data_IF_265447442587
#
_entry.id   IF_265447442587
#
_cell.length_a   1.000
_cell.length_b   1.000
_cell.length_c   1.000
_cell.angle_alpha   90.00
_cell.angle_beta   90.00
_cell.angle_gamma   90.00
#
_symmetry.space_group_name_H-M   'P 1'
#
loop_
_entity.id
_entity.type
_entity.pdbx_description
1 polymer ?
#
# COMPACT_ATOMS: atom_id res chain seq x y z
N UNK A 1 46.19 -32.82 42.23
CA UNK A 1 44.56 -32.50 41.43
C UNK A 1 44.68 -30.88 41.22
N UNK A 2 44.76 -30.09 40.43
CA UNK A 2 44.15 -28.22 40.02
C UNK A 2 42.77 -28.16 40.52
N UNK A 3 42.18 -27.51 41.13
CA UNK A 3 40.93 -27.16 40.67
C UNK A 3 40.77 -26.16 39.86
N UNK A 4 40.18 -26.42 39.21
CA UNK A 4 40.02 -25.22 37.93
C UNK A 4 38.50 -24.25 38.45
N UNK A 5 38.81 -22.94 38.94
CA UNK A 5 38.18 -21.91 39.25
C UNK A 5 37.19 -21.33 37.89
N UNK A 6 35.92 -21.70 37.95
CA UNK A 6 35.26 -21.16 36.57
C UNK A 6 34.73 -19.92 37.23
N UNK A 7 35.47 -18.43 35.77
CA UNK A 7 35.23 -17.16 36.01
C UNK A 7 33.99 -17.15 35.21
N UNK A 8 32.48 -17.14 36.07
CA UNK A 8 31.71 -16.56 35.59
C UNK A 8 31.59 -14.84 35.31
N UNK A 9 31.71 -14.55 34.33
CA UNK A 9 31.87 -13.08 33.92
C UNK A 9 30.01 -12.87 33.93
N UNK A 10 29.68 -11.47 34.99
CA UNK A 10 28.82 -11.64 34.59
C UNK A 10 27.87 -11.26 33.17
N UNK A 11 27.19 -11.50 32.80
CA UNK A 11 26.19 -11.59 31.61
C UNK A 11 25.94 -9.88 31.60
N UNK A 12 26.74 -8.70 30.87
CA UNK A 12 25.96 -8.00 30.50
C UNK A 12 24.83 -7.69 30.15
N UNK A 13 23.58 -7.72 31.19
CA UNK A 13 22.20 -7.66 30.62
C UNK A 13 21.71 -6.19 29.75
N UNK A 14 22.40 -6.23 28.17
CA UNK A 14 22.04 -5.42 27.43
C UNK A 14 20.69 -4.93 27.46
N UNK A 15 20.17 -3.50 28.15
CA UNK A 15 18.64 -3.57 28.19
C UNK A 15 18.24 -3.56 26.73
N UNK A 16 17.23 -4.42 26.81
CA UNK A 16 16.00 -4.51 25.46
C UNK A 16 15.73 -3.26 25.42
N UNK A 17 15.69 -2.77 23.95
CA UNK A 17 15.55 -1.08 24.04
C UNK A 17 13.55 -0.94 24.26
N UNK A 18 13.39 0.17 24.98
CA UNK A 18 12.39 0.31 25.25
C UNK A 18 11.14 0.08 23.89
N UNK A 19 10.42 -1.39 24.50
CA UNK A 19 9.64 -1.51 23.16
C UNK A 19 8.53 -0.51 22.87
N UNK A 20 8.79 -0.21 21.50
CA UNK A 20 8.43 0.70 20.70
C UNK A 20 6.88 1.19 20.68
N UNK A 21 6.49 1.67 20.97
CA UNK A 21 4.58 2.37 21.49
C UNK A 21 4.35 1.51 20.81
N UNK A 22 3.14 0.07 21.37
CA UNK A 22 3.01 -0.95 20.47
C UNK A 22 1.60 -0.47 19.53
N UNK A 23 1.68 0.03 18.12
CA UNK A 23 0.92 0.04 17.50
C UNK A 23 0.55 -1.29 16.94
N UNK A 24 -0.96 -1.45 16.82
CA UNK A 24 -1.51 -2.83 16.93
C UNK A 24 -1.00 -3.08 15.63
N UNK A 25 -0.45 -4.32 15.40
CA UNK A 25 -0.21 -4.50 13.52
C UNK A 25 -1.60 -4.24 12.81
N UNK A 26 -1.20 -4.34 11.47
CA UNK A 26 -2.28 -3.18 10.93
C UNK A 26 -2.86 -4.92 10.03
N UNK A 27 -4.37 -4.45 9.51
CA UNK A 27 -5.26 -5.59 9.32
C UNK A 27 -4.42 -5.79 7.63
N UNK A 28 -4.54 -6.96 7.32
CA UNK A 28 -3.87 -7.80 5.93
C UNK A 28 -4.94 -7.47 4.94
N UNK A 29 -6.47 -7.78 5.24
CA UNK A 29 -7.17 -7.49 3.95
C UNK A 29 -7.00 -5.68 3.88
N UNK A 30 -7.43 -4.80 4.52
CA UNK A 30 -6.91 -3.80 4.22
C UNK A 30 -5.81 -2.98 3.56
N UNK A 31 -4.84 -3.83 3.84
CA UNK A 31 -3.16 -3.91 3.11
C UNK A 31 -3.52 -4.14 1.86
N UNK A 32 -3.38 -5.69 1.89
CA UNK A 32 -3.77 -6.07 0.59
C UNK A 32 -4.99 -5.58 -0.50
N UNK A 33 -5.72 -4.76 -0.09
CA UNK A 33 -6.65 -4.15 -0.92
C UNK A 33 -6.53 -2.86 -1.47
N UNK A 34 -5.82 -1.85 -0.59
CA UNK A 34 -4.61 -1.08 -1.27
C UNK A 34 -3.73 -1.30 -1.61
N UNK A 35 -2.81 -2.03 -2.06
CA UNK A 35 -1.94 -2.82 -2.87
C UNK A 35 -2.38 -2.83 -3.91
N UNK A 36 -3.79 -3.97 -3.75
CA UNK A 36 -4.03 -4.44 -5.46
C UNK A 36 -4.93 -2.81 -6.46
N UNK A 37 -5.16 -1.88 -5.14
CA UNK A 37 -5.85 -0.56 -6.08
C UNK A 37 -4.82 0.32 -6.42
N UNK A 38 -3.46 0.47 -5.73
CA UNK A 38 -2.61 1.13 -6.44
C UNK A 38 -1.82 0.65 -7.31
N UNK A 39 -1.76 -0.53 -7.67
CA UNK A 39 -1.05 -1.41 -8.39
C UNK A 39 -1.83 -1.35 -9.74
N UNK A 40 -3.19 -1.66 -9.73
CA UNK A 40 -4.36 -0.96 -11.01
C UNK A 40 -4.08 0.85 -11.28
N UNK A 41 -3.75 1.47 -10.07
CA UNK A 41 -3.62 2.89 -10.42
C UNK A 41 -2.56 3.27 -11.58
N UNK A 42 -1.35 2.73 -10.97
CA UNK A 42 -0.01 2.82 -11.70
C UNK A 42 -0.11 1.85 -13.06
N UNK A 43 -0.69 0.74 -13.29
CA UNK A 43 -0.92 0.42 -14.59
C UNK A 43 -1.71 1.22 -15.35
N UNK A 44 -2.75 1.85 -15.19
CA UNK A 44 -3.75 2.82 -15.56
C UNK A 44 -3.06 4.00 -15.88
N UNK A 45 -1.95 4.38 -15.40
CA UNK A 45 -1.03 5.40 -15.25
C UNK A 45 -0.17 5.33 -16.13
N UNK A 46 0.78 4.63 -16.37
CA UNK A 46 1.58 3.76 -17.60
C UNK A 46 0.95 4.02 -18.94
N UNK A 47 -0.45 3.15 -18.90
CA UNK A 47 -1.42 2.99 -19.74
C UNK A 47 -1.80 4.34 -20.49
N UNK A 48 -1.77 5.40 -19.68
CA UNK A 48 -2.24 6.82 -20.36
C UNK A 48 -1.24 7.22 -21.14
N UNK A 49 0.21 6.83 -20.84
CA UNK A 49 1.44 7.43 -21.81
C UNK A 49 1.91 6.78 -23.07
N UNK A 50 1.16 5.08 -22.55
CA UNK A 50 1.21 4.33 -23.86
C UNK A 50 0.14 5.19 -24.83
N UNK A 51 -1.09 5.38 -24.57
CA UNK A 51 -1.79 5.57 -25.48
C UNK A 51 -2.05 7.28 -25.81
N UNK A 52 -1.10 7.87 -25.12
CA UNK A 52 -0.94 9.22 -25.50
C UNK A 52 -0.17 9.49 -26.79
N UNK A 53 1.25 8.35 -26.04
CA UNK A 53 2.16 8.68 -27.39
C UNK A 53 1.87 7.62 -28.64
N UNK A 54 0.72 6.74 -28.28
CA UNK A 54 0.18 6.07 -29.97
C UNK A 54 -1.07 7.58 -30.41
N UNK A 55 -1.38 7.89 -29.93
CA UNK A 55 -1.93 9.09 -30.72
C UNK A 55 -1.07 10.50 -31.07
N UNK A 56 0.44 10.60 -30.42
CA UNK A 56 1.32 11.29 -31.25
C UNK A 56 2.17 10.54 -32.32
N UNK A 57 2.27 9.46 -32.27
CA UNK A 57 2.60 8.90 -33.29
C UNK A 57 1.93 8.33 -34.51
N UNK A 58 0.23 8.60 -34.57
CA UNK A 58 -0.63 8.88 -35.92
C UNK A 58 -1.73 7.99 -35.53
N UNK A 59 -2.06 7.51 -34.29
CA UNK A 59 -2.86 6.52 -33.92
C UNK A 59 -3.82 7.16 -33.60
N UNK A 60 -5.13 7.96 -34.35
CA UNK A 60 -5.72 9.14 -33.75
C UNK A 60 -6.93 7.98 -32.71
N UNK A 61 -7.34 6.99 -33.21
CA UNK A 61 -7.94 6.42 -32.71
C UNK A 61 -7.55 6.17 -30.91
N UNK A 62 -6.46 6.29 -30.77
CA UNK A 62 -5.77 5.98 -29.70
C UNK A 62 -6.37 7.17 -29.00
N UNK A 63 -6.77 8.07 -29.42
CA UNK A 63 -7.18 9.21 -28.40
C UNK A 63 -8.66 9.39 -27.16
N UNK A 64 -9.65 8.24 -28.14
CA UNK A 64 -10.89 7.99 -27.94
C UNK A 64 -10.31 7.24 -26.39
N UNK A 65 -9.26 5.86 -26.64
CA UNK A 65 -9.06 5.25 -25.97
C UNK A 65 -8.27 5.85 -24.95
N UNK A 66 -7.36 7.01 -24.44
CA UNK A 66 -7.42 7.45 -23.67
C UNK A 66 -7.83 8.35 -22.97
N UNK A 67 -9.11 8.83 -23.49
CA UNK A 67 -9.96 9.48 -22.68
C UNK A 67 -10.54 8.55 -22.20
N UNK A 68 -11.10 7.38 -22.16
CA UNK A 68 -11.87 6.50 -21.28
C UNK A 68 -10.92 6.01 -20.38
N UNK A 69 -9.50 5.24 -20.66
CA UNK A 69 -9.14 5.39 -19.31
C UNK A 69 -8.34 6.70 -18.56
N UNK A 70 -8.84 7.43 -18.74
CA UNK A 70 -8.73 8.57 -18.02
C UNK A 70 -9.35 8.73 -16.98
N UNK A 71 -11.02 8.34 -17.98
CA UNK A 71 -11.77 7.96 -16.85
C UNK A 71 -11.90 6.73 -15.78
N UNK A 72 -11.13 5.72 -16.05
CA UNK A 72 -11.05 4.78 -15.67
C UNK A 72 -10.04 4.87 -14.49
N UNK A 73 -8.86 5.69 -14.96
CA UNK A 73 -7.91 5.86 -13.65
C UNK A 73 -8.57 6.65 -12.70
N UNK A 74 -9.22 7.47 -13.06
CA UNK A 74 -9.68 9.00 -11.96
C UNK A 74 -11.53 8.04 -10.86
N UNK A 75 -11.74 6.91 -11.62
CA UNK A 75 -12.34 5.88 -10.54
C UNK A 75 -11.51 5.65 -9.42
N UNK A 76 -10.47 4.66 -10.29
CA UNK A 76 -9.58 3.87 -9.68
C UNK A 76 -8.87 4.74 -8.58
N UNK A 77 -8.57 5.77 -8.66
CA UNK A 77 -8.24 7.03 -7.64
C UNK A 77 -8.76 7.34 -6.63
N UNK A 78 -10.34 7.19 -6.95
CA UNK A 78 -11.36 7.42 -6.10
C UNK A 78 -11.67 5.92 -5.05
N UNK A 79 -11.26 4.90 -6.05
CA UNK A 79 -11.18 3.35 -5.17
C UNK A 79 -9.84 3.29 -4.22
N UNK A 80 -9.08 4.32 -4.75
CA UNK A 80 -7.39 4.07 -4.17
C UNK A 80 -7.93 4.96 -2.56
N UNK A 81 -8.60 6.23 -2.91
CA UNK A 81 -8.52 7.03 -1.54
C UNK A 81 -9.53 6.42 -0.86
N UNK A 82 -10.65 5.23 -0.99
CA UNK A 82 -11.37 4.37 -0.13
C UNK A 82 -10.79 3.71 0.32
N UNK A 83 -9.51 2.88 -0.43
CA UNK A 83 -8.70 1.59 0.41
C UNK A 83 -7.47 2.13 1.45
N UNK A 84 -7.58 3.34 1.07
CA UNK A 84 -6.30 4.32 2.11
C UNK A 84 -7.17 4.76 3.66
N UNK A 85 -8.22 4.95 3.30
CA UNK A 85 -9.08 5.56 4.24
C UNK A 85 -9.20 3.99 5.22
N UNK A 86 -10.01 2.97 4.68
CA UNK A 86 -10.10 1.74 5.30
C UNK A 86 -9.09 1.12 5.59
N UNK A 87 -7.45 1.38 5.20
CA UNK A 87 -6.69 1.04 5.72
C UNK A 87 -5.79 1.77 6.84
N UNK A 88 -6.28 3.31 6.69
CA UNK A 88 -5.94 4.38 8.07
C UNK A 88 -6.65 4.04 9.60
N UNK A 89 -8.26 3.72 9.00
CA UNK A 89 -9.05 3.74 10.03
C UNK A 89 -9.56 2.48 10.42
N UNK A 90 -10.53 1.84 10.09
CA UNK A 90 -10.69 0.73 10.48
C UNK A 90 -9.05 -0.56 10.58
N UNK A 91 -7.90 -0.27 9.98
CA UNK A 91 -7.17 -0.85 9.35
C UNK A 91 -5.70 -0.95 10.58
N UNK A 92 -5.76 0.46 10.74
CA UNK A 92 -4.44 0.65 11.88
C UNK A 92 -3.73 1.50 11.24
N UNK A 93 -3.35 1.30 9.87
CA UNK A 93 -2.37 1.44 8.65
C UNK A 93 -1.93 3.26 9.28
N UNK A 94 -1.15 3.64 8.37
CA UNK A 94 -0.46 5.06 8.35
C UNK A 94 -1.90 6.14 7.81
N UNK A 95 -1.95 7.44 7.82
CA UNK A 95 -3.06 7.99 7.46
C UNK A 95 -2.25 9.25 6.35
N UNK A 96 -0.99 9.14 5.69
CA UNK A 96 -0.46 9.54 4.93
C UNK A 96 -0.72 8.82 3.50
N UNK A 97 -1.33 8.15 3.25
CA UNK A 97 -1.47 7.39 2.01
C UNK A 97 -2.77 8.07 1.59
N UNK A 98 -3.90 8.23 2.45
CA UNK A 98 -5.13 9.00 2.19
C UNK A 98 -4.94 10.32 1.78
N UNK A 99 -4.12 10.96 2.06
CA UNK A 99 -3.69 12.65 1.89
C UNK A 99 -2.67 12.11 0.65
N UNK A 100 -2.47 11.28 0.27
CA UNK A 100 -1.72 11.24 -0.87
C UNK A 100 -2.46 10.57 -2.30
N UNK A 101 -3.03 10.04 -1.92
CA UNK A 101 -4.08 9.19 -2.62
C UNK A 101 -5.05 10.61 -3.23
N UNK A 102 -5.59 11.34 -2.29
CA UNK A 102 -6.47 12.55 -2.49
C UNK A 102 -6.21 14.00 -3.21
N UNK A 103 -4.58 13.92 -3.29
CA UNK A 103 -3.73 15.00 -3.88
C UNK A 103 -3.70 14.08 -5.27
N UNK A 104 -3.58 12.54 -5.40
CA UNK A 104 -3.50 12.45 -7.12
C UNK A 104 -5.13 11.95 -7.50
N UNK A 105 -6.07 12.07 -6.79
CA UNK A 105 -7.25 12.70 -7.52
C UNK A 105 -7.30 13.89 -7.59
N UNK A 106 -6.84 14.69 -7.43
CA UNK A 106 -7.49 15.63 -7.15
C UNK A 106 -6.08 16.65 -8.44
N UNK A 107 -5.24 16.02 -8.55
CA UNK A 107 -4.16 15.91 -9.57
C UNK A 107 -4.71 15.89 -11.11
N UNK A 108 -5.09 14.59 -11.01
CA UNK A 108 -5.82 13.74 -12.36
C UNK A 108 -6.97 14.82 -12.58
N UNK A 109 -7.75 14.98 -11.84
CA UNK A 109 -8.80 15.67 -12.00
C UNK A 109 -8.36 17.14 -12.62
N UNK A 110 -7.73 17.79 -12.82
CA UNK A 110 -6.72 18.84 -13.24
C UNK A 110 -6.33 18.43 -14.07
N UNK A 111 -5.30 17.20 -14.21
CA UNK A 111 -4.70 16.81 -15.49
C UNK A 111 -6.14 16.79 -16.97
N UNK A 112 -7.09 15.77 -16.21
CA UNK A 112 -8.46 15.42 -17.15
C UNK A 112 -8.49 17.21 -17.44
N UNK A 113 -9.17 17.86 -16.82
CA UNK A 113 -9.46 19.45 -17.32
C UNK A 113 -8.44 20.34 -18.14
N UNK A 114 -7.02 19.82 -18.01
CA UNK A 114 -5.86 20.43 -18.95
C UNK A 114 -6.23 19.98 -19.93
N UNK A 115 -6.25 18.48 -20.05
CA UNK A 115 -6.94 17.62 -21.46
C UNK A 115 -7.08 17.85 -22.25
N UNK A 116 -8.55 17.95 -22.04
CA UNK A 116 -9.56 18.40 -22.63
C UNK A 116 -9.67 20.14 -23.28
N UNK A 117 -8.75 21.11 -22.49
CA UNK A 117 -8.65 22.72 -22.55
C UNK A 117 -7.23 22.56 -23.58
N UNK A 118 -7.14 20.96 -23.94
CA UNK A 118 -5.61 20.67 -25.33
C UNK A 118 -5.09 22.01 -24.08
N UNK A 119 -4.60 22.22 -22.72
CA UNK A 119 -3.24 22.79 -22.41
C UNK A 119 -2.09 22.01 -22.15
N UNK A 120 -1.23 21.46 -23.63
CA UNK A 120 -0.51 20.40 -23.16
C UNK A 120 0.89 20.76 -22.72
N UNK A 121 1.33 21.54 -22.96
CA UNK A 121 2.53 22.56 -22.33
C UNK A 121 2.43 21.73 -20.30
N UNK A 122 1.32 22.25 -19.82
CA UNK A 122 1.25 22.10 -18.52
C UNK A 122 0.43 19.84 -18.45
N UNK A 123 -0.54 19.93 -19.18
CA UNK A 123 -0.97 18.03 -19.49
C UNK A 123 0.05 17.52 -19.42
N UNK A 124 1.04 17.33 -20.22
CA UNK A 124 2.11 16.71 -20.12
C UNK A 124 2.82 16.44 -19.06
N UNK A 125 3.71 17.64 -18.52
CA UNK A 125 4.36 17.14 -17.41
C UNK A 125 3.95 16.76 -16.19
N UNK A 126 2.24 17.56 -16.04
CA UNK A 126 1.51 16.98 -14.82
C UNK A 126 1.38 15.50 -14.82
N UNK A 127 1.09 14.95 -16.23
CA UNK A 127 0.59 13.43 -16.14
C UNK A 127 2.29 13.01 -16.52
N UNK A 128 3.53 13.40 -16.79
CA UNK A 128 4.34 12.61 -15.71
C UNK A 128 4.67 12.80 -14.28
N UNK A 129 4.21 13.62 -13.83
CA UNK A 129 4.36 13.83 -12.08
C UNK A 129 3.63 13.00 -11.78
N UNK A 130 2.31 13.10 -12.09
CA UNK A 130 1.40 12.04 -11.34
C UNK A 130 1.55 10.19 -11.53
N UNK A 131 2.23 9.77 -12.59
CA UNK A 131 2.74 8.63 -13.11
C UNK A 131 4.18 8.12 -12.30
N UNK A 132 4.95 9.06 -11.96
CA UNK A 132 6.11 8.70 -11.18
C UNK A 132 5.86 8.68 -9.18
N UNK A 133 4.39 10.17 -9.22
CA UNK A 133 4.38 9.87 -7.26
C UNK A 133 3.48 8.42 -7.87
N UNK A 134 2.56 8.06 -8.21
CA UNK A 134 1.89 6.52 -8.81
C UNK A 134 2.58 5.64 -7.90
N UNK A 135 3.77 5.52 -8.81
CA UNK A 135 5.21 4.47 -9.35
C UNK A 135 5.19 4.68 -7.47
N UNK A 136 5.96 5.63 -7.40
CA UNK A 136 6.43 5.88 -5.68
C UNK A 136 5.84 5.19 -5.15
N UNK A 137 4.58 5.35 -4.80
CA UNK A 137 3.46 4.93 -3.70
C UNK A 137 3.21 3.74 -4.01
N UNK A 138 3.55 2.96 -5.03
CA UNK A 138 3.50 1.60 -5.15
C UNK A 138 4.59 1.19 -4.33
N UNK A 139 5.64 1.48 -5.11
CA UNK A 139 6.41 1.18 -4.61
C UNK A 139 6.76 1.33 -2.80
N UNK A 140 6.56 2.14 -2.14
CA UNK A 140 5.96 2.14 -0.44
C UNK A 140 5.52 1.83 -0.26
N UNK A 141 3.75 0.92 -0.86
CA UNK A 141 3.04 -0.06 -0.47
C UNK A 141 3.36 -1.18 -0.29
N UNK A 142 4.26 -1.48 -1.43
CA UNK A 142 5.11 -3.08 -1.52
C UNK A 142 6.11 -3.34 -0.14
N UNK A 143 6.78 -1.98 0.01
CA UNK A 143 8.23 -2.23 0.35
C UNK A 143 7.20 -2.93 2.12
N UNK A 144 8.58 -3.72 2.59
CA UNK A 144 8.40 -4.19 4.30
C UNK A 144 8.65 -3.01 5.06
N UNK A 145 7.70 -2.52 5.79
CA UNK A 145 8.16 -1.54 6.83
C UNK A 145 7.46 -1.66 7.74
N UNK A 146 7.97 -1.32 9.30
CA UNK A 146 7.60 -1.78 10.06
C UNK A 146 6.08 -1.15 10.61
N UNK A 147 5.47 -0.28 10.22
CA UNK A 147 4.38 0.32 9.84
C UNK A 147 3.31 -0.02 9.40
N UNK A 148 3.19 -0.95 8.54
CA UNK A 148 2.55 -2.06 7.96
C UNK A 148 2.98 -3.70 8.22
N UNK A 149 3.45 -3.78 9.26
CA UNK A 149 3.74 -5.22 9.67
C UNK A 149 2.01 -6.01 10.20
N UNK A 150 1.01 -6.89 9.33
CA UNK A 150 0.23 -7.60 9.33
C UNK A 150 -0.07 -8.19 10.82
N UNK A 151 -1.05 -8.65 11.38
CA UNK A 151 -0.85 -8.80 13.00
C UNK A 151 -0.99 -10.78 12.33
N UNK A 152 -0.22 -11.46 12.99
CA UNK A 152 -0.29 -13.24 13.22
C UNK A 152 -1.73 -13.11 13.28
N UNK A 153 -2.39 -13.92 12.56
CA UNK A 153 -3.50 -14.55 13.04
C UNK A 153 -3.44 -15.39 14.22
N UNK A 154 -4.46 -14.99 15.02
CA UNK A 154 -4.67 -16.43 16.03
C UNK A 154 -4.94 -17.67 15.48
N UNK A 155 -4.01 -18.57 14.94
CA UNK A 155 -4.72 -19.61 14.18
C UNK A 155 -4.53 -20.42 15.31
N UNK A 156 -4.27 -20.24 16.94
CA UNK A 156 -3.84 -20.77 17.63
C UNK A 156 -5.28 -21.51 18.74
N UNK A 157 -6.11 -20.64 18.22
CA UNK A 157 -7.70 -20.89 18.78
C UNK A 157 -8.05 -22.38 18.68
N UNK A 158 -7.66 -23.35 18.08
CA UNK A 158 -8.45 -24.23 17.12
C UNK A 158 -8.08 -25.37 17.47
N UNK A 159 -6.53 -25.27 18.16
CA UNK A 159 -6.21 -26.99 18.37
C UNK A 159 -5.76 -27.64 20.00
N UNK A 160 -6.85 -26.46 21.22
CA UNK A 160 -7.03 -27.37 22.24
C UNK A 160 -8.05 -27.43 22.66
N UNK A 161 -9.08 -27.51 21.89
CA UNK A 161 -10.80 -28.37 22.45
C UNK A 161 -10.85 -30.17 21.92
N UNK A 162 -9.53 -30.58 21.72
CA UNK A 162 -9.50 -31.64 21.20
C UNK A 162 -8.74 -33.03 22.01
N UNK A 163 -8.57 -32.56 23.63
CA UNK A 163 -8.11 -34.05 24.40
C UNK A 163 -8.33 -33.49 25.44
N UNK A 164 -9.77 -34.20 26.30
CA UNK A 164 -10.14 -34.45 27.32
C UNK A 164 -11.36 -34.98 27.43
N UNK A 165 -11.47 -35.91 26.81
CA UNK A 165 -12.38 -36.95 27.26
C UNK A 165 -12.24 -38.35 28.05
N UNK A 166 -12.88 -38.86 28.93
CA UNK A 166 -12.14 -40.17 29.90
C UNK A 166 -11.19 -40.16 30.37
N UNK A 167 -11.73 -40.10 31.89
CA UNK A 167 -11.98 -41.18 32.31
C UNK A 167 -13.29 -40.54 33.97
N UNK A 168 -14.28 -41.48 34.11
CA UNK A 168 -14.96 -41.42 35.29
C UNK A 168 -14.63 -42.37 36.30
N UNK A 169 -14.57 -42.01 37.28
CA UNK A 169 -15.12 -43.21 38.30
C UNK A 169 -15.27 -44.53 38.30
N UNK A 170 -14.92 -45.05 38.84
CA UNK A 170 -15.30 -46.63 40.25
C UNK A 170 -14.54 -46.70 41.03
#
# INVERSE_FOLDING_TARGET
MPKTIASTSPLVQVPSPPADGGRPPVRRWTLMLFRTVVTGEAVLAVGQAVLAGSFLSGHYAALDLHALNATATGLTAVAQAVAALLLWRPGGGPGWPLLASLALFGAEAGQIAMGYGRVLAVHVPLGVAIIACTVLMLVRAWRPTAAWTPSPRTESAGAAEGSTSEEGSA
#
